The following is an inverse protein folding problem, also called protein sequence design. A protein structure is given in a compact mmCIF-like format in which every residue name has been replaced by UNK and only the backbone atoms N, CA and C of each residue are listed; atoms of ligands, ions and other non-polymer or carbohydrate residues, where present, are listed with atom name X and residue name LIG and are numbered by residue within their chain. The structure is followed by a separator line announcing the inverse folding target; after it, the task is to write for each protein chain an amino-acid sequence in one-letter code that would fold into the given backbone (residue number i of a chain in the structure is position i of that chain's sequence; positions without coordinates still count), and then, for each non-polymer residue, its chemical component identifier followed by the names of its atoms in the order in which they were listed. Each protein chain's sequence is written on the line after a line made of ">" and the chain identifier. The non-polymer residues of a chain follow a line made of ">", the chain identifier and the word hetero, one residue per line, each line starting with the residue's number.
data_IF_361522194740
#
_entry.id   IF_361522194740
#
_cell.length_a   1.000
_cell.length_b   1.000
_cell.length_c   1.000
_cell.angle_alpha   90.00
_cell.angle_beta   90.00
_cell.angle_gamma   90.00
#
_symmetry.space_group_name_H-M   'P 1'
#
loop_
_entity.id
_entity.type
_entity.pdbx_description
1 polymer ?
#
# COMPACT_ATOMS: atom_id res chain seq x y z
N UNK A 1 10.08 -3.81 37.13
CA UNK A 1 9.68 -5.04 36.22
C UNK A 1 8.55 -5.04 35.44
N UNK A 2 7.16 -4.42 35.95
CA UNK A 2 6.04 -3.97 35.50
C UNK A 2 6.33 -3.23 34.28
N UNK A 3 6.80 -2.01 34.43
CA UNK A 3 6.93 -1.27 33.08
C UNK A 3 7.90 -1.89 31.94
N UNK A 4 8.79 -2.60 32.32
CA UNK A 4 9.26 -3.96 31.56
C UNK A 4 8.24 -5.09 30.73
N UNK A 5 7.64 -5.46 31.57
CA UNK A 5 6.52 -6.67 30.89
C UNK A 5 5.12 -5.77 30.05
N UNK A 6 4.98 -5.03 30.14
CA UNK A 6 4.33 -3.47 29.83
C UNK A 6 4.51 -3.21 28.32
N UNK A 7 5.90 -2.96 28.93
CA UNK A 7 6.89 -2.28 27.38
C UNK A 7 6.74 -3.64 26.19
N UNK A 8 7.09 -4.52 26.77
CA UNK A 8 7.25 -5.97 25.97
C UNK A 8 6.27 -6.73 25.40
N UNK A 9 4.65 -6.36 26.37
CA UNK A 9 3.98 -6.75 25.80
C UNK A 9 3.26 -5.69 24.60
N UNK A 10 3.69 -4.33 24.90
CA UNK A 10 3.18 -3.44 23.74
C UNK A 10 4.12 -3.46 22.43
N UNK A 11 5.47 -4.13 22.44
CA UNK A 11 5.67 -3.94 21.77
C UNK A 11 5.60 -5.56 20.86
N UNK A 12 5.25 -6.49 21.41
CA UNK A 12 4.78 -7.57 20.67
C UNK A 12 3.54 -7.58 20.03
N UNK A 13 2.75 -6.77 20.40
CA UNK A 13 1.17 -6.06 20.45
C UNK A 13 1.62 -5.24 19.13
N UNK A 14 2.23 -4.43 19.04
CA UNK A 14 2.56 -3.36 18.14
C UNK A 14 2.74 -3.96 17.10
N UNK A 15 4.08 -4.88 17.07
CA UNK A 15 4.54 -5.94 15.92
C UNK A 15 3.83 -6.96 15.34
N UNK A 16 2.96 -7.14 16.33
CA UNK A 16 1.50 -8.49 16.00
C UNK A 16 0.78 -7.29 14.68
N UNK A 17 0.58 -6.32 15.29
CA UNK A 17 -0.84 -5.45 14.46
C UNK A 17 -0.24 -4.51 13.29
N UNK A 18 1.17 -4.89 12.93
CA UNK A 18 2.34 -4.06 11.91
C UNK A 18 1.80 -5.19 10.89
N UNK A 19 2.67 -6.61 11.31
CA UNK A 19 2.42 -7.91 10.71
C UNK A 19 1.22 -8.39 10.16
N UNK A 20 0.50 -8.55 11.42
CA UNK A 20 -1.21 -9.51 11.21
C UNK A 20 -2.28 -8.13 10.50
N UNK A 21 -2.24 -7.04 11.26
CA UNK A 21 -3.19 -6.57 10.84
C UNK A 21 -3.37 -5.57 9.50
N UNK A 22 -2.15 -6.19 8.37
CA UNK A 22 -2.30 -6.02 6.96
C UNK A 22 -3.21 -7.13 6.33
N UNK A 23 -3.02 -8.29 6.74
CA UNK A 23 -3.96 -9.32 6.21
C UNK A 23 -5.81 -9.53 6.64
N UNK A 24 -5.97 -8.85 7.96
CA UNK A 24 -7.13 -8.61 8.05
C UNK A 24 -8.51 -7.93 7.01
N UNK A 25 -7.70 -6.77 6.78
CA UNK A 25 -8.32 -5.90 5.89
C UNK A 25 -8.64 -5.96 4.51
N UNK A 26 -8.09 -7.08 3.89
CA UNK A 26 -7.93 -7.34 2.35
C UNK A 26 -9.44 -8.15 2.17
N UNK A 27 -10.24 -8.68 3.41
CA UNK A 27 -11.30 -9.58 3.43
C UNK A 27 -12.54 -8.69 3.26
N UNK A 28 -12.37 -7.31 4.12
CA UNK A 28 -13.21 -6.79 4.36
C UNK A 28 -13.87 -5.62 3.39
N UNK A 29 -12.85 -5.68 2.48
CA UNK A 29 -13.10 -4.67 1.12
C UNK A 29 -13.27 -5.11 0.46
N UNK A 30 -13.48 -6.89 -0.20
CA UNK A 30 -14.50 -7.35 -0.97
C UNK A 30 -15.76 -7.69 -0.79
N UNK A 31 -15.95 -8.20 0.72
CA UNK A 31 -17.33 -8.15 1.37
C UNK A 31 -18.06 -7.10 1.42
N UNK A 32 -17.37 -5.68 1.29
CA UNK A 32 -18.01 -4.38 1.21
C UNK A 32 -18.73 -4.55 -0.29
N UNK A 33 -18.16 -4.58 -0.98
CA UNK A 33 -18.01 -4.09 -2.67
C UNK A 33 -19.62 -5.39 -2.83
N UNK A 34 -19.33 -6.67 -2.40
CA UNK A 34 -20.66 -6.97 -2.54
C UNK A 34 -21.81 -7.15 -1.86
N UNK A 35 -21.72 -6.82 -0.77
CA UNK A 35 -22.91 -5.57 -0.26
C UNK A 35 -23.44 -4.89 -0.44
N UNK A 36 -22.36 -4.09 -1.07
CA UNK A 36 -23.29 -2.88 -1.77
C UNK A 36 -23.70 -2.35 -3.25
N UNK A 37 -23.49 -3.91 -3.84
CA UNK A 37 -24.33 -4.44 -5.18
C UNK A 37 -25.49 -5.25 -4.55
N UNK A 38 -25.34 -6.27 -3.67
CA UNK A 38 -26.52 -6.56 -3.14
C UNK A 38 -27.43 -5.07 -2.60
N UNK A 39 -27.48 -4.24 -1.96
CA UNK A 39 -28.18 -3.51 -1.70
C UNK A 39 -28.63 -2.60 -2.90
N UNK A 40 -28.91 -2.83 -3.98
CA UNK A 40 -29.37 -2.22 -4.79
C UNK A 40 -28.73 -0.89 -5.25
N UNK A 41 -27.82 -0.32 -4.66
CA UNK A 41 -27.39 1.33 -5.15
C UNK A 41 -26.66 0.75 -6.52
N UNK A 42 -27.71 1.78 -7.42
CA UNK A 42 -26.94 2.79 -8.65
C UNK A 42 -25.18 2.76 -8.46
N UNK A 43 -24.87 1.60 -9.99
CA UNK A 43 -22.81 1.68 -9.97
C UNK A 43 -22.81 3.26 -9.75
N UNK A 44 -23.60 3.87 -10.35
CA UNK A 44 -23.20 5.40 -10.27
C UNK A 44 -22.69 6.02 -8.60
N UNK A 45 -23.67 5.59 -7.84
CA UNK A 45 -23.38 6.00 -6.18
C UNK A 45 -22.56 5.36 -6.09
N UNK A 46 -22.21 3.90 -5.97
CA UNK A 46 -21.08 3.38 -5.37
C UNK A 46 -19.85 4.10 -6.04
N UNK A 47 -19.69 4.76 -7.16
CA UNK A 47 -18.60 5.15 -7.73
C UNK A 47 -18.27 6.31 -7.19
N UNK A 48 -19.27 6.80 -7.14
CA UNK A 48 -19.47 8.62 -6.23
C UNK A 48 -19.44 8.62 -5.04
N UNK A 49 -19.84 7.89 -4.31
CA UNK A 49 -19.26 7.17 -2.67
C UNK A 49 -18.30 7.29 -2.33
N UNK A 50 -18.10 6.07 -3.23
CA UNK A 50 -15.90 5.34 -3.00
C UNK A 50 -15.24 6.61 -3.88
N UNK A 51 -15.44 7.43 -4.65
CA UNK A 51 -14.82 8.62 -5.06
C UNK A 51 -14.65 9.59 -3.77
N UNK A 52 -15.70 10.22 -3.12
CA UNK A 52 -15.89 10.74 -2.29
C UNK A 52 -15.31 10.23 -0.96
N UNK A 53 -14.76 8.85 -0.48
CA UNK A 53 -14.45 8.51 0.56
C UNK A 53 -12.78 8.43 0.25
N UNK A 54 -12.07 8.23 -1.05
CA UNK A 54 -11.13 8.42 -1.24
C UNK A 54 -10.53 9.93 -1.49
N UNK A 55 -11.41 10.63 -1.58
CA UNK A 55 -11.26 12.45 -1.98
C UNK A 55 -11.33 12.86 -0.33
N UNK A 56 -12.15 12.53 0.69
CA UNK A 56 -12.36 12.32 2.30
C UNK A 56 -10.91 12.29 2.46
N UNK A 57 -10.26 11.08 2.17
CA UNK A 57 -9.21 10.43 2.94
C UNK A 57 -7.67 11.06 2.63
N UNK A 58 -7.93 11.55 0.93
CA UNK A 58 -6.66 13.14 1.17
C UNK A 58 -6.82 13.85 1.60
N UNK A 59 -8.03 14.66 2.56
CA UNK A 59 -7.85 15.65 2.87
C UNK A 59 -7.49 15.95 4.24
N UNK A 60 -7.44 14.52 5.17
CA UNK A 60 -6.93 14.39 6.43
C UNK A 60 -5.59 14.57 6.69
N UNK A 61 -4.81 15.06 5.60
CA UNK A 61 -2.94 14.79 5.87
C UNK A 61 -2.74 16.38 5.79
N UNK A 62 -2.85 16.56 6.89
CA UNK A 62 -2.26 17.99 7.15
C UNK A 62 -1.02 18.20 7.86
N UNK A 63 -0.10 17.35 7.88
CA UNK A 63 0.41 16.73 8.77
C UNK A 63 1.81 16.30 7.24
N UNK A 64 2.67 16.93 6.66
CA UNK A 64 3.23 16.39 5.65
C UNK A 64 3.81 15.51 5.66
N UNK A 65 4.58 14.97 6.71
CA UNK A 65 5.37 13.55 7.21
C UNK A 65 4.45 12.26 7.35
N UNK A 66 3.05 12.48 7.59
CA UNK A 66 2.45 11.99 7.89
C UNK A 66 1.36 11.40 6.44
N UNK A 67 1.64 12.25 5.59
CA UNK A 67 0.72 12.10 3.98
C UNK A 67 2.00 11.42 2.94
N UNK A 68 3.44 11.93 3.54
CA UNK A 68 4.65 10.67 2.94
C UNK A 68 4.40 9.62 3.18
N UNK A 69 4.15 8.93 4.77
CA UNK A 69 4.12 7.43 5.06
C UNK A 69 2.84 7.06 4.40
N UNK A 70 1.68 8.01 4.15
CA UNK A 70 0.32 7.07 3.19
C UNK A 70 0.58 6.91 1.90
N UNK A 71 1.68 7.79 1.20
CA UNK A 71 1.79 7.40 0.05
C UNK A 71 3.01 6.65 -0.11
N UNK A 72 3.60 6.10 0.56
CA UNK A 72 4.75 4.78 0.48
C UNK A 72 3.85 3.66 1.40
N UNK A 73 2.81 3.70 2.28
CA UNK A 73 2.49 2.46 2.56
C UNK A 73 1.64 2.19 1.51
N UNK A 74 1.00 2.92 0.33
CA UNK A 74 0.25 2.71 -0.69
C UNK A 74 1.05 2.16 -1.50
N UNK A 75 2.72 2.54 -2.30
CA UNK A 75 3.34 1.67 -2.62
C UNK A 75 3.88 0.70 -2.26
N UNK A 76 3.63 0.35 -0.81
CA UNK A 76 3.81 -1.09 -0.61
C UNK A 76 2.69 -1.94 -0.50
N UNK A 77 1.47 -1.43 -0.69
CA UNK A 77 0.07 -2.65 -0.76
C UNK A 77 0.10 -2.80 0.58
N UNK A 78 0.25 -1.53 1.60
CA UNK A 78 -0.20 -2.03 2.66
C UNK A 78 -1.61 -0.56 3.12
N UNK A 79 -2.65 -1.33 3.31
CA UNK A 79 -3.57 -0.99 3.59
C UNK A 79 -3.72 -0.14 4.51
N UNK A 80 -2.47 0.45 5.30
CA UNK A 80 -2.78 1.12 6.51
C UNK A 80 -3.21 2.42 6.46
N UNK A 81 -4.11 2.58 8.00
CA UNK A 81 -5.21 3.14 8.42
C UNK A 81 -4.22 4.29 9.15
N UNK A 82 -4.56 5.49 8.95
CA UNK A 82 -3.56 6.46 9.64
C UNK A 82 -3.63 6.25 11.20
N UNK A 83 -4.63 5.30 11.53
CA UNK A 83 -5.09 4.93 13.45
C UNK A 83 -3.57 3.97 13.49
N UNK A 84 -4.05 2.87 12.33
CA UNK A 84 -2.61 1.66 12.83
C UNK A 84 -1.26 2.52 12.24
N UNK A 85 -1.26 3.32 11.87
CA UNK A 85 0.30 3.87 11.37
C UNK A 85 0.97 4.57 12.84
N UNK A 86 -0.20 5.24 13.71
CA UNK A 86 -0.28 6.45 14.78
C UNK A 86 -0.02 5.49 16.03
N UNK A 87 -0.43 4.11 15.91
CA UNK A 87 -0.84 3.26 17.60
C UNK A 87 0.89 2.92 17.34
N UNK A 88 1.38 2.43 15.89
CA UNK A 88 2.47 1.34 15.79
C UNK A 88 3.76 2.20 15.78
N UNK A 89 3.72 3.63 15.69
CA UNK A 89 4.81 4.61 16.17
C UNK A 89 4.46 4.85 17.53
N UNK A 90 3.55 5.16 18.48
CA UNK A 90 3.41 5.02 19.43
C UNK A 90 3.84 3.91 20.35
N UNK A 91 3.64 2.83 19.93
CA UNK A 91 3.78 1.46 20.49
C UNK A 91 5.53 0.61 20.60
N UNK A 92 5.94 1.58 19.48
CA UNK A 92 7.67 1.58 19.60
C UNK A 92 8.23 2.62 19.86
N UNK A 93 7.79 3.84 20.35
CA UNK A 93 8.12 4.89 20.90
C UNK A 93 7.99 4.61 22.51
N UNK A 94 7.11 4.18 23.07
CA UNK A 94 7.35 3.44 24.65
C UNK A 94 8.14 2.45 24.85
N UNK A 95 8.21 1.71 24.23
CA UNK A 95 9.27 0.03 23.95
C UNK A 95 10.90 0.97 24.02
N UNK A 96 11.08 1.92 23.12
CA UNK A 96 12.48 2.89 23.25
C UNK A 96 12.31 3.67 24.41
N UNK A 97 11.15 4.43 24.80
CA UNK A 97 11.87 4.72 26.71
C UNK A 97 11.41 4.15 27.86
N UNK A 98 10.72 3.01 27.74
CA UNK A 98 10.72 2.26 28.60
C UNK A 98 12.37 1.71 28.73
N UNK A 99 12.82 0.98 27.42
CA UNK A 99 14.25 0.29 27.40
C UNK A 99 15.46 1.57 28.24
N UNK A 100 15.12 2.35 27.57
CA UNK A 100 16.35 3.75 28.07
C UNK A 100 15.93 3.75 29.42
N UNK A 101 14.49 3.93 29.86
CA UNK A 101 14.44 4.54 31.54
C UNK A 101 15.05 2.94 32.35
N UNK A 102 15.30 2.04 32.03
CA UNK A 102 16.26 0.94 32.55
C UNK A 102 17.68 1.61 31.90
N UNK A 103 18.15 1.39 31.19
CA UNK A 103 19.39 1.68 31.12
C UNK A 103 20.06 3.04 31.01
N UNK A 104 19.61 3.88 31.23
CA UNK A 104 20.19 5.15 31.80
C UNK A 104 19.30 5.86 32.57
N UNK A 105 20.37 6.81 33.08
CA UNK A 105 19.53 8.02 34.22
C UNK A 105 19.43 9.24 33.19
N UNK A 106 19.43 9.47 32.23
CA UNK A 106 19.40 10.50 31.46
C UNK A 106 17.35 10.74 31.70
N UNK A 107 17.20 12.69 31.68
CA UNK A 107 16.16 13.66 31.67
C UNK A 107 15.29 12.55 31.20
N UNK A 108 13.83 12.57 31.58
CA UNK A 108 12.94 12.10 30.93
C UNK A 108 12.36 12.84 29.85
N UNK A 109 12.85 14.53 29.37
CA UNK A 109 12.40 14.72 28.04
C UNK A 109 13.36 14.37 27.36
N UNK A 110 14.30 14.09 27.46
CA UNK A 110 15.16 13.56 26.32
C UNK A 110 14.67 12.17 25.89
N UNK A 111 14.14 11.17 27.05
CA UNK A 111 14.20 9.87 27.00
C UNK A 111 12.99 10.01 25.80
N UNK A 112 11.57 11.29 26.01
CA UNK A 112 10.14 10.65 25.58
C UNK A 112 10.37 11.37 24.26
N UNK A 113 11.41 12.46 23.96
CA UNK A 113 12.21 13.00 22.04
C UNK A 113 13.05 11.80 21.92
N UNK A 114 13.46 10.75 22.11
CA UNK A 114 14.54 9.68 21.67
C UNK A 114 13.54 9.01 21.00
N UNK A 115 12.31 8.45 21.96
CA UNK A 115 11.44 7.32 22.22
C UNK A 115 10.26 7.65 20.65
N UNK A 116 9.82 8.87 20.71
CA UNK A 116 9.13 9.49 19.59
C UNK A 116 10.05 9.67 18.14
N UNK A 117 11.49 10.02 17.77
CA UNK A 117 11.99 10.23 16.99
C UNK A 117 12.36 8.68 16.85
N UNK A 118 12.45 7.92 17.22
CA UNK A 118 13.21 6.59 16.82
C UNK A 118 11.69 5.50 16.53
N UNK A 119 10.86 5.41 17.20
CA UNK A 119 9.60 5.12 16.71
C UNK A 119 9.06 5.94 15.36
N UNK A 120 9.32 7.04 14.89
CA UNK A 120 9.22 7.46 13.37
C UNK A 120 10.15 6.82 12.46
N UNK A 121 10.96 6.77 12.70
CA UNK A 121 12.61 6.37 12.07
C UNK A 121 12.36 5.18 11.74
N UNK A 122 12.16 4.16 12.39
CA UNK A 122 11.67 2.73 12.70
C UNK A 122 10.38 1.93 11.87
N UNK A 123 9.49 2.96 12.09
CA UNK A 123 8.09 2.94 11.16
C UNK A 123 8.31 3.18 9.81
N UNK A 124 9.13 4.36 9.86
CA UNK A 124 9.38 4.95 8.16
C UNK A 124 10.04 3.95 7.22
N UNK A 125 11.16 3.87 7.78
CA UNK A 125 12.25 2.70 7.47
C UNK A 125 11.56 1.10 7.03
N UNK A 126 10.70 0.91 8.13
CA UNK A 126 10.21 -0.24 7.63
C UNK A 126 9.21 -0.61 6.66
N UNK A 127 7.99 0.32 6.46
CA UNK A 127 7.60 0.86 5.21
C UNK A 127 8.11 1.41 4.09
N UNK A 128 8.91 1.91 3.94
CA UNK A 128 9.85 2.12 2.96
C UNK A 128 10.93 1.21 2.47
N UNK A 129 11.53 0.69 3.08
CA UNK A 129 11.91 -1.05 2.99
C UNK A 129 11.20 -2.29 1.83
N UNK A 130 10.06 -2.49 2.46
CA UNK A 130 8.57 -2.80 1.98
C UNK A 130 7.99 -2.45 1.01
N UNK A 131 7.88 -0.99 0.28
CA UNK A 131 7.76 -0.25 -0.48
C UNK A 131 8.98 -0.46 -1.94
N UNK A 132 10.19 -0.59 -1.61
CA UNK A 132 10.83 -0.78 -2.36
C UNK A 132 11.41 -1.91 -3.10
N UNK A 133 11.11 -3.01 -1.84
CA UNK A 133 11.42 -4.37 -1.97
C UNK A 133 10.22 -4.65 -3.22
N UNK A 134 8.76 -4.35 -2.86
CA UNK A 134 7.98 -4.91 -3.59
C UNK A 134 8.13 -3.88 -5.47
N UNK A 135 8.55 -2.76 -5.41
CA UNK A 135 9.08 -1.72 -6.91
C UNK A 135 9.72 -3.01 -7.57
N UNK A 136 10.60 -3.44 -6.69
CA UNK A 136 12.17 -3.91 -7.38
C UNK A 136 11.26 -5.20 -8.36
N UNK A 137 10.54 -5.91 -7.26
CA UNK A 137 9.68 -7.04 -7.62
C UNK A 137 9.19 -6.89 -9.39
N UNK A 138 8.63 -5.53 -9.26
CA UNK A 138 7.94 -5.38 -10.44
C UNK A 138 8.35 -5.05 -11.32
N UNK A 139 9.69 -3.93 -11.16
CA UNK A 139 10.85 -4.28 -12.14
C UNK A 139 11.59 -5.45 -13.01
N UNK A 140 11.63 -6.43 -11.79
CA UNK A 140 12.14 -7.23 -12.17
C UNK A 140 11.12 -8.09 -13.07
N UNK A 141 9.42 -7.98 -12.84
CA UNK A 141 9.04 -9.12 -13.95
C UNK A 141 8.31 -7.97 -14.97
N UNK A 142 8.97 -7.09 -14.94
CA UNK A 142 8.13 -5.99 -15.78
C UNK A 142 8.21 -6.49 -17.52
N UNK A 143 9.76 -7.14 -17.80
CA UNK A 143 10.48 -7.43 -19.26
C UNK A 143 9.68 -8.40 -19.32
N UNK A 144 9.29 -9.46 -18.80
CA UNK A 144 8.65 -10.83 -18.76
C UNK A 144 7.06 -10.14 -18.85
N UNK A 145 6.58 -9.51 -18.45
CA UNK A 145 4.99 -9.00 -19.05
C UNK A 145 5.11 -8.45 -20.22
N UNK A 146 6.21 -8.13 -20.57
CA UNK A 146 6.29 -7.13 -21.79
C UNK A 146 6.47 -8.06 -23.01
N UNK A 147 7.29 -8.84 -22.84
CA UNK A 147 7.63 -10.17 -23.81
C UNK A 147 6.38 -11.04 -24.03
N UNK A 148 5.32 -11.18 -23.23
CA UNK A 148 4.15 -11.87 -23.03
C UNK A 148 3.34 -11.17 -23.86
N UNK A 149 2.87 -9.78 -23.59
CA UNK A 149 2.39 -8.61 -23.95
C UNK A 149 2.65 -8.75 -25.45
N UNK A 150 3.42 -8.58 -26.05
CA UNK A 150 4.08 -8.21 -27.58
C UNK A 150 3.97 -9.72 -28.26
N UNK A 151 3.93 -10.84 -27.69
CA UNK A 151 3.99 -12.20 -28.16
C UNK A 151 2.17 -12.38 -28.55
N UNK A 152 1.29 -12.09 -27.43
CA UNK A 152 -0.09 -11.99 -27.77
C UNK A 152 -0.18 -11.02 -28.89
N UNK A 153 0.29 -9.82 -28.97
CA UNK A 153 -0.45 -8.79 -29.87
C UNK A 153 0.31 -8.85 -31.41
N UNK A 154 1.48 -10.24 -31.19
CA UNK A 154 1.48 -10.42 -32.94
C UNK A 154 0.99 -11.54 -33.41
N UNK A 155 -0.05 -12.10 -32.63
CA UNK A 155 -1.10 -13.22 -33.00
C UNK A 155 -2.45 -12.31 -33.15
N UNK A 156 -2.00 -10.83 -32.80
CA UNK A 156 -3.68 -10.31 -33.57
C UNK A 156 -4.57 -10.17 -32.56
N UNK A 157 -4.48 -10.19 -31.02
CA UNK A 157 -4.97 -10.17 -30.14
C UNK A 157 -5.36 -8.75 -29.62
N UNK A 158 -6.41 -8.04 -29.78
CA UNK A 158 -6.98 -6.57 -29.22
C UNK A 158 -6.12 -6.15 -27.79
N UNK A 159 -5.16 -5.50 -27.73
CA UNK A 159 -4.41 -5.04 -26.49
C UNK A 159 -5.37 -5.28 -25.19
N UNK A 160 -6.59 -4.85 -24.80
CA UNK A 160 -6.94 -5.43 -23.67
C UNK A 160 -7.14 -7.04 -23.33
N UNK A 161 -7.60 -7.54 -24.46
CA UNK A 161 -7.79 -9.10 -24.74
C UNK A 161 -6.39 -9.59 -24.08
N UNK A 162 -5.33 -9.19 -24.93
CA UNK A 162 -3.57 -9.71 -24.47
C UNK A 162 -3.34 -8.82 -22.46
N UNK A 163 -3.37 -7.49 -22.50
CA UNK A 163 -3.49 -7.57 -21.11
C UNK A 163 -4.20 -8.42 -20.29
N UNK A 164 -5.28 -9.02 -20.60
CA UNK A 164 -5.88 -9.71 -19.89
C UNK A 164 -5.55 -11.09 -19.55
N UNK A 165 -4.68 -11.37 -20.85
CA UNK A 165 -4.77 -12.98 -20.67
C UNK A 165 -3.43 -13.35 -20.23
N UNK A 166 -2.44 -12.12 -20.15
CA UNK A 166 -0.97 -12.45 -19.22
C UNK A 166 -0.95 -12.00 -17.74
N UNK A 167 -2.19 -11.42 -17.21
CA UNK A 167 -2.29 -11.27 -16.12
C UNK A 167 -2.47 -12.58 -15.26
N UNK A 168 -2.80 -13.70 -15.57
CA UNK A 168 -2.54 -15.07 -15.60
C UNK A 168 -1.25 -15.87 -15.23
N UNK A 169 -0.32 -15.12 -16.02
CA UNK A 169 0.80 -16.15 -16.06
C UNK A 169 2.08 -15.50 -15.26
N UNK A 170 1.46 -14.21 -15.08
CA UNK A 170 2.74 -12.83 -13.99
C UNK A 170 2.38 -13.20 -12.64
N UNK A 171 2.95 -13.67 -12.21
CA UNK A 171 3.07 -13.43 -10.51
C UNK A 171 2.47 -12.44 -9.90
N UNK A 172 2.15 -12.27 -8.82
CA UNK A 172 2.19 -11.32 -7.54
C UNK A 172 3.78 -10.51 -7.49
N UNK A 173 3.74 -9.00 -7.33
CA UNK A 173 2.98 -8.07 -7.04
C UNK A 173 2.41 -7.53 -8.84
N UNK A 174 2.81 -7.66 -9.89
CA UNK A 174 2.58 -6.96 -10.82
C UNK A 174 1.35 -7.42 -11.78
N UNK A 175 1.70 -9.14 -11.40
CA UNK A 175 -0.04 -9.73 -12.43
C UNK A 175 -1.18 -9.08 -11.40
N UNK A 176 -0.98 -8.42 -9.94
CA UNK A 176 -2.57 -7.83 -9.84
C UNK A 176 -2.83 -6.64 -10.23
N UNK A 177 -1.99 -5.62 -9.88
CA UNK A 177 -1.99 -4.36 -10.60
C UNK A 177 -2.13 -4.55 -12.00
N UNK A 178 -1.96 -5.61 -13.22
CA UNK A 178 -2.11 -5.17 -14.69
C UNK A 178 -3.03 -5.72 -14.68
N UNK A 179 -4.00 -6.87 -13.88
CA UNK A 179 -5.45 -7.64 -13.43
C UNK A 179 -6.29 -6.22 -13.45
N UNK A 180 -5.80 -5.60 -12.15
CA UNK A 180 -6.47 -4.75 -12.37
C UNK A 180 -7.19 -2.87 -13.17
N UNK A 181 -6.08 -3.35 -14.06
CA UNK A 181 -6.10 -2.38 -15.38
C UNK A 181 -6.83 -3.04 -16.11
N UNK A 182 -6.87 -4.49 -16.58
CA UNK A 182 -7.50 -5.17 -17.41
C UNK A 182 -9.11 -5.21 -17.27
N UNK A 183 -9.25 -5.66 -16.00
CA UNK A 183 -10.70 -5.28 -15.54
C UNK A 183 -11.38 -4.42 -15.24
N UNK A 184 -10.38 -2.94 -15.02
CA UNK A 184 -10.78 -1.57 -15.43
C UNK A 184 -11.36 -1.23 -16.96
N UNK A 185 -10.70 -1.99 -18.12
CA UNK A 185 -11.11 -2.03 -19.22
C UNK A 185 -11.88 -2.75 -19.95
N UNK A 186 -12.12 -3.97 -19.02
CA UNK A 186 -13.26 -4.76 -19.89
C UNK A 186 -14.68 -3.98 -19.20
N UNK A 187 -14.55 -3.11 -18.53
CA UNK A 187 -15.44 -2.22 -18.41
C UNK A 187 -15.85 -0.53 -18.94
N UNK A 188 -14.87 -0.46 -20.10
CA UNK A 188 -14.89 0.67 -20.69
C UNK A 188 -13.80 1.78 -20.05
N UNK A 189 -13.07 1.31 -19.30
CA UNK A 189 -11.83 1.81 -19.18
C UNK A 189 -10.50 2.35 -20.09
N UNK A 190 -10.13 3.01 -19.56
CA UNK A 190 -8.82 3.52 -20.75
C UNK A 190 -7.53 2.90 -20.10
N UNK A 191 -7.03 1.87 -20.79
CA UNK A 191 -5.44 0.92 -20.32
C UNK A 191 -4.48 1.84 -20.44
N UNK A 192 -4.12 2.96 -21.26
CA UNK A 192 -3.34 3.98 -21.54
C UNK A 192 -3.38 4.60 -19.72
N UNK A 193 -4.71 5.29 -19.52
CA UNK A 193 -4.67 5.83 -18.87
C UNK A 193 -4.13 4.72 -17.50
N UNK A 194 -4.85 3.74 -17.34
CA UNK A 194 -4.65 3.16 -16.40
C UNK A 194 -3.11 2.50 -16.15
N UNK A 195 -2.43 2.87 -16.94
CA UNK A 195 -1.08 2.27 -17.01
C UNK A 195 -0.06 3.04 -16.59
N UNK A 196 -0.49 4.82 -17.45
CA UNK A 196 0.07 5.85 -16.65
C UNK A 196 0.01 6.19 -15.32
N UNK A 197 -1.35 5.68 -14.73
CA UNK A 197 -1.65 6.05 -13.18
C UNK A 197 -0.94 5.30 -12.32
N UNK A 198 -0.69 3.52 -13.35
CA UNK A 198 0.23 2.67 -12.27
C UNK A 198 1.75 3.25 -12.25
N UNK A 199 2.21 4.13 -13.65
CA UNK A 199 4.02 4.47 -13.79
C UNK A 199 4.03 5.93 -12.54
N UNK A 200 2.61 6.06 -12.59
CA UNK A 200 3.22 7.62 -11.81
C UNK A 200 3.08 7.05 -9.97
N UNK A 201 2.27 6.10 -9.76
CA UNK A 201 1.91 5.70 -8.42
C UNK A 201 3.52 4.80 -7.99
N UNK A 202 3.82 4.20 -8.92
CA UNK A 202 5.04 3.35 -8.09
C UNK A 202 6.34 4.41 -8.66
N UNK A 203 6.17 5.28 -9.63
CA UNK A 203 7.46 6.16 -10.02
C UNK A 203 8.32 5.52 -10.56
N UNK A 204 7.88 4.64 -11.94
CA UNK A 204 8.98 3.76 -12.63
C UNK A 204 8.53 4.57 -14.47
N UNK A 205 9.71 4.71 -14.80
CA UNK A 205 9.85 5.28 -15.76
C UNK A 205 9.60 4.46 -17.17
N UNK A 206 9.97 3.45 -17.02
CA UNK A 206 9.63 1.82 -18.22
C UNK A 206 7.81 1.39 -18.10
N UNK A 207 7.15 1.60 -17.06
CA UNK A 207 5.91 1.66 -17.19
C UNK A 207 5.03 3.12 -17.59
N UNK A 208 5.60 4.16 -18.09
CA UNK A 208 5.44 5.63 -18.42
C UNK A 208 5.41 5.46 -19.68
N UNK A 209 6.75 4.34 -19.89
CA UNK A 209 6.99 4.44 -21.79
C UNK A 209 6.01 3.13 -21.97
N UNK A 210 5.63 2.10 -21.45
CA UNK A 210 4.64 1.20 -21.86
C UNK A 210 3.02 2.30 -22.58
N UNK A 211 2.62 2.95 -21.18
CA UNK A 211 1.45 3.61 -21.28
C UNK A 211 1.61 4.48 -22.85
N UNK A 212 2.80 5.37 -22.63
CA UNK A 212 2.48 6.13 -23.97
C UNK A 212 2.64 5.69 -25.32
N UNK A 213 3.39 4.03 -25.28
CA UNK A 213 3.10 3.28 -26.59
C UNK A 213 1.92 2.44 -26.67
N UNK A 214 1.09 2.54 -26.03
CA UNK A 214 -0.65 2.27 -26.58
C UNK A 214 -1.50 3.23 -26.20
#
# INVERSE_FOLDING_TARGET
>A
YIGLFLGTLLFVGGLYLVVFGATLTKASKFNRRMAMLEAGKTRQDVLTTLRKEINKQSRTGKIPFLSGLLLLSRRANLNLTLKVLVMAILGIAVAIFAALSILTEAAFVLKLAVGLIGGAVAVHSFISNKAKARIKLIEEQLPDAVELLVRSLRVGHPFSAALAAITQEIPDPLGTELGLIADEAAYGGDVAQGLADLADRLDNQDLRFLAVSV
#
